data_IF_626944975948
#
_entry.id   IF_626944975948
#
_cell.length_a   1.000
_cell.length_b   1.000
_cell.length_c   1.000
_cell.angle_alpha   90.00
_cell.angle_beta   90.00
_cell.angle_gamma   90.00
#
_symmetry.space_group_name_H-M   'P 1'
#
loop_
_entity.id
_entity.type
_entity.pdbx_description
1 polymer ?
#
# COMPACT_ATOMS: atom_id res chain seq x y z
N UNK A 1 32.73 -11.06 -13.90
CA UNK A 1 32.61 -9.58 -13.45
C UNK A 1 31.55 -9.52 -13.99
N UNK A 2 30.60 -8.60 -13.33
CA UNK A 2 29.38 -8.02 -13.53
C UNK A 2 29.51 -6.40 -15.22
N UNK A 3 28.67 -6.18 -16.08
CA UNK A 3 29.21 -4.99 -16.83
C UNK A 3 28.85 -4.02 -16.06
N UNK A 4 28.48 -3.07 -16.43
CA UNK A 4 28.00 -1.56 -16.06
C UNK A 4 26.49 -1.80 -15.83
N UNK A 5 25.59 -2.37 -16.85
CA UNK A 5 24.28 -2.81 -16.27
C UNK A 5 24.02 -3.64 -15.77
N UNK A 6 24.55 -4.29 -15.64
CA UNK A 6 24.59 -5.64 -14.55
C UNK A 6 24.32 -5.45 -12.98
N UNK A 7 25.50 -4.25 -13.14
CA UNK A 7 26.15 -3.90 -11.62
C UNK A 7 25.01 -2.80 -11.11
N UNK A 8 24.72 -1.80 -11.96
CA UNK A 8 23.64 -0.66 -11.95
C UNK A 8 21.98 -1.60 -10.87
N UNK A 9 21.54 -2.70 -12.02
CA UNK A 9 20.86 -3.33 -11.74
C UNK A 9 20.47 -4.42 -10.30
N UNK A 10 21.77 -5.17 -10.23
CA UNK A 10 22.01 -5.05 -8.65
C UNK A 10 21.97 -4.49 -7.60
N UNK A 11 22.60 -3.28 -7.96
CA UNK A 11 22.32 -2.33 -6.69
C UNK A 11 21.17 -2.02 -6.53
N UNK A 12 20.49 -1.75 -7.52
CA UNK A 12 18.91 -1.18 -7.42
C UNK A 12 18.19 -2.37 -6.25
N UNK A 13 18.21 -3.42 -6.71
CA UNK A 13 17.93 -4.64 -6.06
C UNK A 13 18.07 -5.06 -4.81
N UNK A 14 19.28 -4.79 -4.60
CA UNK A 14 19.81 -4.69 -3.25
C UNK A 14 19.07 -3.24 -2.61
N UNK A 15 19.65 -2.04 -2.72
CA UNK A 15 18.12 -1.08 -2.21
C UNK A 15 17.03 -1.33 -1.88
N UNK A 16 16.04 -1.76 -2.90
CA UNK A 16 14.79 -2.63 -2.64
C UNK A 16 14.62 -3.83 -1.17
N UNK A 17 15.83 -4.49 -1.50
CA UNK A 17 15.90 -5.25 -0.44
C UNK A 17 15.99 -4.68 1.22
N UNK A 18 17.03 -3.66 0.84
CA UNK A 18 17.32 -2.61 2.41
C UNK A 18 15.61 -2.38 2.87
N UNK A 19 15.42 -2.02 2.02
CA UNK A 19 13.92 -0.70 2.02
C UNK A 19 13.41 -2.28 2.81
N UNK A 20 13.14 -3.22 2.39
CA UNK A 20 11.79 -4.02 2.95
C UNK A 20 12.55 -4.50 4.26
N UNK A 21 13.92 -4.76 4.26
CA UNK A 21 14.92 -4.96 5.33
C UNK A 21 14.39 -4.08 6.26
N UNK A 22 14.37 -2.96 6.10
CA UNK A 22 13.85 -1.39 7.08
C UNK A 22 12.44 -1.51 7.39
N UNK A 23 11.68 -2.05 6.56
CA UNK A 23 10.48 -2.33 6.99
C UNK A 23 9.91 -3.03 8.02
N UNK A 24 10.89 -4.33 8.02
CA UNK A 24 10.82 -5.61 9.19
C UNK A 24 11.60 -4.75 10.34
N UNK A 25 12.64 -3.94 10.57
CA UNK A 25 13.19 -3.20 11.57
C UNK A 25 12.10 -2.05 12.37
N UNK A 26 11.55 -1.42 11.31
CA UNK A 26 10.47 -0.56 11.75
C UNK A 26 9.43 -1.05 12.67
N UNK A 27 9.13 -2.20 12.20
CA UNK A 27 7.92 -3.22 12.58
C UNK A 27 7.78 -3.79 13.89
N UNK A 28 9.43 -4.09 14.14
CA UNK A 28 9.65 -4.80 15.52
C UNK A 28 9.77 -3.55 16.67
N UNK A 29 11.17 -2.49 16.06
CA UNK A 29 11.99 -1.57 17.08
C UNK A 29 11.46 -0.34 17.15
N UNK A 30 10.56 0.46 15.99
CA UNK A 30 9.77 1.61 16.27
C UNK A 30 8.46 1.67 17.18
N UNK A 31 8.40 2.94 17.57
CA UNK A 31 7.63 3.52 18.60
C UNK A 31 6.74 3.34 17.81
N UNK A 32 5.99 4.47 17.37
CA UNK A 32 4.96 4.79 16.60
C UNK A 32 4.99 4.10 15.37
N UNK A 33 5.07 2.53 14.65
CA UNK A 33 4.05 2.27 13.69
C UNK A 33 3.38 1.11 14.22
N UNK A 34 2.36 0.74 13.27
CA UNK A 34 1.69 -0.39 13.32
C UNK A 34 1.62 -1.84 12.00
N UNK A 35 1.50 -2.50 12.35
CA UNK A 35 0.94 -3.72 11.09
C UNK A 35 0.61 -3.00 9.48
N UNK A 36 -0.85 -2.06 10.00
CA UNK A 36 -1.33 -2.00 8.73
C UNK A 36 -0.51 -1.04 7.73
N UNK A 37 0.54 0.23 8.25
CA UNK A 37 1.98 0.78 7.35
C UNK A 37 2.75 -0.07 6.82
N UNK A 38 2.94 -1.49 6.64
CA UNK A 38 3.60 -2.68 6.46
C UNK A 38 2.50 -3.42 5.19
N UNK A 39 1.40 -3.38 5.67
CA UNK A 39 0.17 -4.40 4.68
C UNK A 39 0.31 -3.23 3.89
N UNK A 40 0.15 -1.79 3.59
CA UNK A 40 -0.17 -0.83 3.23
C UNK A 40 1.21 -0.78 1.75
N UNK A 41 2.55 -1.49 2.39
CA UNK A 41 3.67 -1.89 1.47
C UNK A 41 3.54 -2.89 0.39
N UNK A 42 2.45 -3.83 1.11
CA UNK A 42 2.33 -5.06 -0.27
C UNK A 42 2.95 -5.17 -1.58
N UNK A 43 1.91 -4.08 -2.14
CA UNK A 43 1.84 -4.32 -3.69
C UNK A 43 3.67 -3.52 -3.47
N UNK A 44 4.16 -2.81 -3.58
CA UNK A 44 5.56 -2.15 -3.51
C UNK A 44 6.38 -3.59 -3.39
N UNK A 45 6.05 -4.12 -2.21
CA UNK A 45 7.08 -5.86 -1.98
C UNK A 45 6.97 -6.53 -3.42
N UNK A 46 5.55 -6.79 -4.10
CA UNK A 46 5.50 -7.57 -4.57
C UNK A 46 6.16 -7.00 -6.53
N UNK A 47 6.08 -5.72 -6.31
CA UNK A 47 6.80 -4.97 -7.57
C UNK A 47 8.90 -5.57 -7.12
N UNK A 48 9.22 -5.36 -6.12
CA UNK A 48 10.40 -5.68 -5.64
C UNK A 48 10.62 -7.58 -5.85
N UNK A 49 9.71 -8.32 -5.46
CA UNK A 49 9.72 -9.86 -5.86
C UNK A 49 9.89 -10.16 -7.12
N UNK A 50 8.95 -9.68 -7.95
CA UNK A 50 8.69 -9.82 -9.13
C UNK A 50 9.76 -9.29 -9.63
N UNK A 51 10.29 -7.99 -10.01
CA UNK A 51 11.34 -7.19 -10.65
C UNK A 51 12.83 -8.08 -10.02
N UNK A 52 13.39 -8.66 -8.67
CA UNK A 52 14.09 -9.33 -8.69
C UNK A 52 14.30 -10.54 -9.34
N UNK A 53 13.08 -11.31 -9.69
CA UNK A 53 12.90 -12.75 -10.48
C UNK A 53 13.96 -12.33 -11.92
N UNK A 54 12.90 -11.23 -12.29
CA UNK A 54 13.29 -10.67 -13.61
C UNK A 54 15.15 -10.26 -13.70
N UNK A 55 15.12 -9.80 -13.03
CA UNK A 55 17.01 -9.06 -12.74
C UNK A 55 17.79 -10.48 -12.70
N UNK A 56 17.63 -11.09 -11.96
CA UNK A 56 18.25 -12.47 -11.70
C UNK A 56 18.41 -13.02 -12.91
N UNK A 57 17.64 -13.56 -13.70
CA UNK A 57 17.93 -14.28 -14.84
C UNK A 57 18.74 -13.33 -16.22
N UNK A 58 18.34 -11.84 -15.83
CA UNK A 58 19.16 -10.85 -16.76
C UNK A 58 20.63 -10.85 -16.77
N UNK A 59 21.00 -10.96 -15.26
CA UNK A 59 22.43 -10.59 -14.85
C UNK A 59 23.07 -12.39 -14.37
N UNK A 60 22.35 -13.49 -14.61
CA UNK A 60 22.70 -14.81 -14.74
C UNK A 60 22.61 -14.70 -13.37
N UNK A 61 22.48 -14.40 -12.19
CA UNK A 61 22.66 -15.15 -10.73
C UNK A 61 20.86 -15.35 -10.41
N UNK A 62 21.35 -16.83 -9.71
CA UNK A 62 20.52 -17.19 -8.96
C UNK A 62 19.25 -16.96 -8.51
N UNK A 63 17.93 -17.06 -8.92
CA UNK A 63 16.80 -16.38 -7.69
C UNK A 63 17.02 -17.57 -6.48
N UNK A 64 16.72 -16.63 -5.48
CA UNK A 64 16.26 -17.82 -3.93
C UNK A 64 15.76 -18.71 -3.95
N UNK A 65 16.38 -19.65 -3.49
CA UNK A 65 15.39 -20.90 -3.39
C UNK A 65 14.71 -20.91 -2.43
N UNK A 66 13.26 -21.09 -2.30
CA UNK A 66 12.45 -21.99 -1.78
C UNK A 66 11.57 -23.12 -1.60
N UNK A 67 11.43 -23.70 -0.43
CA UNK A 67 10.60 -25.48 -0.49
C UNK A 67 9.22 -24.84 -1.37
N UNK A 68 8.41 -25.83 -1.01
CA UNK A 68 7.17 -25.74 -2.44
C UNK A 68 5.78 -25.31 -1.22
N UNK A 69 5.89 -24.84 -0.42
CA UNK A 69 5.09 -23.88 1.10
C UNK A 69 5.29 -22.78 0.53
N UNK A 70 7.05 -22.36 0.55
CA UNK A 70 7.04 -21.03 0.37
C UNK A 70 6.94 -20.30 -0.83
N UNK A 71 7.35 -21.42 -1.71
CA UNK A 71 6.78 -20.68 -3.40
C UNK A 71 5.62 -20.34 -3.50
N UNK A 72 4.91 -21.02 -2.96
CA UNK A 72 3.27 -20.79 -2.88
C UNK A 72 2.87 -19.32 -2.30
N UNK A 73 3.42 -19.00 -1.48
CA UNK A 73 3.43 -17.20 -1.04
C UNK A 73 4.53 -16.45 -1.79
N UNK A 74 5.54 -17.11 -2.46
CA UNK A 74 6.43 -16.31 -3.09
C UNK A 74 5.61 -16.01 -4.34
N UNK A 75 5.14 -16.80 -4.99
CA UNK A 75 4.30 -16.43 -6.39
C UNK A 75 3.06 -15.54 -6.09
N UNK A 76 2.53 -15.57 -4.86
CA UNK A 76 0.92 -14.49 -4.48
C UNK A 76 1.83 -13.52 -3.99
N UNK A 77 2.67 -12.86 -3.49
CA UNK A 77 3.68 -11.79 -3.67
C UNK A 77 3.67 -11.33 -4.41
N UNK A 78 4.55 -11.93 -5.79
CA UNK A 78 4.83 -11.14 -7.01
C UNK A 78 3.32 -10.75 -7.47
N UNK A 79 2.29 -11.55 -7.52
CA UNK A 79 1.42 -10.86 -8.52
C UNK A 79 0.62 -9.77 -7.52
N UNK A 80 1.56 -9.45 -6.42
CA UNK A 80 0.20 -8.46 -4.95
C UNK A 80 0.60 -6.95 -6.28
N UNK A 81 1.70 -6.86 -7.03
CA UNK A 81 1.61 -5.24 -7.72
C UNK A 81 1.03 -5.31 -9.27
N UNK A 82 0.09 -6.66 -9.27
CA UNK A 82 -0.94 -6.38 -10.37
C UNK A 82 -2.05 -5.32 -10.16
N UNK A 83 -2.30 -5.10 -8.80
CA UNK A 83 -3.25 -4.58 -8.10
C UNK A 83 -2.81 -2.78 -9.03
N UNK A 84 -1.73 -2.54 -9.55
CA UNK A 84 -1.25 -1.46 -10.04
C UNK A 84 -1.28 -1.13 -11.99
N UNK A 85 -1.89 -2.09 -12.27
CA UNK A 85 -2.11 -2.73 -13.43
C UNK A 85 -3.83 -2.88 -13.92
N UNK A 86 -4.45 -2.85 -12.86
CA UNK A 86 -5.67 -2.81 -12.95
C UNK A 86 -6.50 -1.10 -13.33
N UNK A 87 -7.25 -1.19 -14.63
CA UNK A 87 -8.35 -0.63 -14.68
C UNK A 87 -9.39 -0.02 -13.70
N UNK A 88 -9.60 0.94 -13.65
CA UNK A 88 -10.38 1.92 -12.68
C UNK A 88 -11.34 1.15 -12.49
N UNK A 89 -12.31 0.48 -12.92
CA UNK A 89 -13.63 -0.32 -13.12
C UNK A 89 -12.96 -1.67 -12.48
N UNK A 90 -12.07 -2.64 -12.75
CA UNK A 90 -11.88 -3.42 -11.88
C UNK A 90 -11.07 -3.18 -10.43
N UNK A 91 -10.58 -2.32 -10.12
CA UNK A 91 -9.98 -1.35 -8.88
C UNK A 91 -11.21 -1.52 -8.02
N UNK A 92 -12.15 -0.58 -8.44
CA UNK A 92 -13.44 -0.23 -7.56
C UNK A 92 -14.28 -1.12 -7.39
N UNK A 93 -14.52 -2.29 -7.85
CA UNK A 93 -15.26 -3.46 -7.75
C UNK A 93 -14.43 -4.10 -7.22
N UNK A 94 -13.13 -4.35 -6.96
CA UNK A 94 -12.90 -5.58 -6.16
C UNK A 94 -12.59 -4.40 -4.88
N UNK A 95 -12.62 -3.15 -4.99
CA UNK A 95 -12.20 -2.79 -3.61
C UNK A 95 -13.82 -3.17 -2.54
N UNK A 96 -14.99 -2.36 -3.73
CA UNK A 96 -15.92 -2.52 -3.28
C UNK A 96 -16.95 -3.76 -2.59
N UNK A 97 -16.15 -4.92 -3.42
CA UNK A 97 -16.68 -6.63 -3.06
C UNK A 97 -15.74 -6.78 -1.73
N UNK A 98 -14.44 -6.25 -1.32
CA UNK A 98 -13.82 -6.29 -0.23
C UNK A 98 -14.08 -5.58 1.06
N UNK A 99 -15.21 -4.35 0.58
CA UNK A 99 -15.98 -3.55 1.71
C UNK A 99 -17.00 -4.35 2.18
N UNK A 100 -17.38 -4.62 1.16
CA UNK A 100 -19.08 -5.74 1.35
C UNK A 100 -18.58 -7.07 2.19
N UNK A 101 -17.95 -7.48 1.84
CA UNK A 101 -17.39 -8.82 2.57
C UNK A 101 -16.98 -8.36 4.23
N UNK A 102 -16.17 -7.41 4.37
CA UNK A 102 -15.86 -7.22 5.52
C UNK A 102 -17.21 -6.42 6.52
N UNK A 103 -18.21 -5.63 5.82
CA UNK A 103 -19.33 -5.02 6.38
C UNK A 103 -19.87 -6.35 7.01
N UNK A 104 -20.76 -7.14 5.82
CA UNK A 104 -21.24 -8.07 6.43
C UNK A 104 -20.60 -8.83 7.17
N UNK A 105 -19.74 -9.19 7.27
CA UNK A 105 -18.56 -9.81 8.52
C UNK A 105 -18.95 -9.41 9.55
N UNK A 106 -18.45 -8.18 9.62
CA UNK A 106 -18.72 -7.29 11.07
C UNK A 106 -20.23 -7.51 11.72
N UNK A 107 -21.02 -7.09 10.59
CA UNK A 107 -22.74 -7.05 11.04
C UNK A 107 -22.70 -8.41 11.56
N UNK A 108 -22.60 -9.24 10.88
CA UNK A 108 -22.91 -10.87 11.19
C UNK A 108 -22.37 -11.12 12.74
N UNK A 109 -21.42 -10.98 12.90
CA UNK A 109 -21.00 -10.92 14.52
C UNK A 109 -21.42 -10.19 15.71
N UNK A 110 -21.77 -9.36 15.14
CA UNK A 110 -22.63 -8.17 16.04
C UNK A 110 -23.79 -8.26 16.85
N UNK A 111 -24.28 -7.94 18.56
CA UNK A 111 -25.41 -8.12 18.99
C UNK A 111 -26.39 -7.15 18.38
N UNK A 112 -27.37 -7.47 18.51
CA UNK A 112 -28.76 -6.91 17.90
C UNK A 112 -28.96 -4.86 18.36
N UNK A 113 -27.90 -4.71 19.93
CA UNK A 113 -27.91 -3.57 20.43
C UNK A 113 -26.82 -2.65 19.46
N UNK A 114 -25.98 -3.79 19.16
CA UNK A 114 -24.79 -2.39 18.10
C UNK A 114 -25.11 -2.46 16.81
N UNK A 115 -26.04 -3.60 16.17
CA UNK A 115 -26.45 -3.22 14.93
C UNK A 115 -27.80 -1.95 14.87
N UNK A 116 -27.92 -1.52 15.95
CA UNK A 116 -29.37 -0.23 16.42
C UNK A 116 -28.39 0.67 16.08
N UNK A 117 -27.54 0.84 17.34
CA UNK A 117 -26.75 1.86 17.81
C UNK A 117 -25.96 1.86 16.63
N UNK A 118 -25.39 1.37 16.18
CA UNK A 118 -24.20 0.95 15.21
C UNK A 118 -22.94 0.39 15.69
N UNK A 119 -22.30 -0.03 14.40
CA UNK A 119 -21.32 -0.68 14.83
C UNK A 119 -20.03 0.34 13.78
N UNK A 120 -18.50 -0.30 13.90
CA UNK A 120 -17.25 -0.13 12.90
C UNK A 120 -17.35 -0.77 12.06
N UNK A 121 -17.18 -0.37 10.70
CA UNK A 121 -16.77 -1.65 9.36
C UNK A 121 -15.43 -1.08 8.44
N UNK A 122 -15.25 0.36 9.45
CA UNK A 122 -13.64 0.42 8.63
C UNK A 122 -12.29 0.72 9.40
N UNK A 123 -11.20 0.21 9.73
CA UNK A 123 -10.46 0.57 10.79
C UNK A 123 -9.15 1.47 9.93
N UNK A 124 -8.94 3.02 10.45
CA UNK A 124 -8.35 3.95 9.63
C UNK A 124 -7.28 4.14 10.17
N UNK A 125 -6.08 4.17 9.92
CA UNK A 125 -4.60 4.81 10.05
C UNK A 125 -4.16 6.19 9.48
N UNK A 126 -3.78 6.86 10.84
CA UNK A 126 -3.49 8.30 10.57
C UNK A 126 -2.02 8.39 10.70
N UNK A 127 -1.27 8.96 9.86
CA UNK A 127 0.12 9.39 10.19
C UNK A 127 -0.06 10.81 10.49
N UNK A 128 0.48 11.96 11.11
CA UNK A 128 0.50 13.31 11.38
C UNK A 128 -0.76 13.55 11.17
N UNK A 129 -2.20 13.32 11.46
CA UNK A 129 -2.87 13.60 11.09
C UNK A 129 -3.98 13.57 9.88
N UNK A 130 -3.66 12.95 9.07
CA UNK A 130 -3.92 12.51 7.26
C UNK A 130 -4.44 10.89 7.59
N UNK A 131 -5.30 10.53 6.86
CA UNK A 131 -5.35 9.04 6.97
C UNK A 131 -4.72 8.57 5.69
N UNK A 132 -3.68 7.57 6.24
CA UNK A 132 -2.67 7.16 4.98
C UNK A 132 -3.45 5.22 5.32
N UNK A 133 -3.86 4.97 5.19
CA UNK A 133 -4.27 3.92 5.45
C UNK A 133 -5.81 3.37 5.90
N UNK A 134 -5.86 2.15 5.69
CA UNK A 134 -7.32 1.65 6.13
C UNK A 134 -7.60 -0.19 6.33
N UNK A 135 -8.13 -0.63 7.11
CA UNK A 135 -8.50 -2.12 6.95
C UNK A 135 -8.84 -2.95 5.69
N UNK A 136 -9.73 -2.27 4.92
CA UNK A 136 -10.16 -2.80 3.74
C UNK A 136 -8.92 -2.66 2.55
N UNK A 137 -7.97 -1.79 2.40
CA UNK A 137 -7.40 -1.78 1.61
C UNK A 137 -6.32 -2.83 2.10
N UNK A 138 -6.06 -2.80 3.26
CA UNK A 138 -5.16 -4.12 3.89
C UNK A 138 -5.32 -5.42 3.69
N UNK A 139 -6.50 -5.56 3.62
CA UNK A 139 -7.68 -7.24 3.40
C UNK A 139 -7.21 -6.94 1.50
N UNK A 140 -7.35 -6.03 1.10
CA UNK A 140 -7.45 -5.96 -0.71
C UNK A 140 -6.04 -6.65 -1.17
N UNK A 141 -4.98 -5.64 -0.52
CA UNK A 141 -3.28 -5.89 -0.63
C UNK A 141 -2.82 -6.86 -0.25
N UNK A 142 -3.52 -8.10 0.77
CA UNK A 142 -3.06 -9.06 1.35
C UNK A 142 -3.61 -10.33 0.25
N UNK A 143 -2.69 -10.96 -0.36
CA UNK A 143 -2.61 -12.64 -1.27
C UNK A 143 -3.20 -13.95 -0.91
N UNK A 144 -4.20 -13.26 -0.23
CA UNK A 144 -5.36 -14.68 0.74
C UNK A 144 -6.46 -13.50 1.48
N UNK A 145 -7.77 -14.20 1.57
CA UNK A 145 -8.69 -13.76 2.12
C UNK A 145 -8.46 -13.22 3.46
N UNK A 146 -8.27 -12.56 4.02
CA UNK A 146 -8.53 -11.98 5.77
C UNK A 146 -9.48 -12.22 6.90
N UNK A 147 -10.82 -12.59 6.26
CA UNK A 147 -11.79 -12.87 6.94
C UNK A 147 -12.58 -13.79 7.41
N UNK A 148 -12.04 -14.64 6.07
CA UNK A 148 -12.95 -16.05 6.22
C UNK A 148 -11.79 -17.46 6.99
N UNK A 149 -10.28 -17.19 6.75
CA UNK A 149 -9.20 -17.45 7.35
C UNK A 149 -9.01 -17.52 8.85
N UNK A 150 -9.32 -18.64 9.46
CA UNK A 150 -9.01 -19.09 11.17
C UNK A 150 -7.52 -19.28 11.10
N UNK A 151 -6.89 -19.39 10.25
CA UNK A 151 -5.23 -19.51 10.15
C UNK A 151 -4.64 -18.01 9.84
N UNK A 152 -5.29 -16.99 9.62
CA UNK A 152 -4.53 -15.93 9.15
C UNK A 152 -3.08 -15.23 9.66
N UNK A 153 -3.55 -15.84 10.72
CA UNK A 153 -1.95 -15.03 11.80
C UNK A 153 -0.53 -16.10 11.06
N UNK A 154 -1.14 -17.36 11.12
CA UNK A 154 -0.16 -18.43 10.57
C UNK A 154 0.85 -18.09 9.12
N UNK A 155 -0.35 -18.00 8.31
CA UNK A 155 -0.41 -17.25 6.95
C UNK A 155 0.12 -15.84 6.58
N UNK A 156 0.14 -14.75 7.46
CA UNK A 156 0.52 -13.55 7.49
C UNK A 156 2.43 -14.23 8.04
N UNK A 157 2.71 -14.97 8.82
CA UNK A 157 3.81 -15.14 9.66
C UNK A 157 4.48 -15.39 8.17
N UNK A 158 4.44 -16.91 7.52
CA UNK A 158 5.19 -17.24 6.17
C UNK A 158 4.98 -16.44 5.30
N UNK A 159 4.19 -15.59 5.29
CA UNK A 159 4.23 -14.33 3.57
C UNK A 159 5.82 -13.72 4.14
N UNK A 160 5.71 -13.29 5.45
CA UNK A 160 6.43 -12.11 6.20
C UNK A 160 8.04 -13.00 5.99
N UNK A 161 7.98 -14.60 6.41
CA UNK A 161 9.31 -15.53 6.50
C UNK A 161 10.16 -15.44 4.83
N UNK A 162 8.94 -15.58 3.47
CA UNK A 162 9.47 -15.37 2.01
C UNK A 162 9.73 -14.08 1.99
N UNK A 163 8.90 -13.10 2.65
CA UNK A 163 9.86 -11.42 2.74
C UNK A 163 11.21 -11.12 2.76
N UNK A 164 11.15 -11.71 3.87
CA UNK A 164 12.38 -11.66 4.78
C UNK A 164 13.44 -12.67 4.06
N UNK A 165 13.34 -14.10 3.62
CA UNK A 165 14.18 -14.56 2.94
C UNK A 165 14.70 -14.16 1.64
N UNK A 166 13.87 -13.53 1.12
CA UNK A 166 13.93 -12.76 -0.12
C UNK A 166 15.07 -11.85 0.05
N UNK A 167 14.72 -10.91 1.13
CA UNK A 167 15.30 -9.20 1.19
C UNK A 167 16.58 -10.10 1.51
N UNK A 168 17.15 -11.20 2.34
CA UNK A 168 18.50 -11.13 3.07
C UNK A 168 18.89 -12.06 1.78
N UNK A 169 18.51 -12.41 0.82
CA UNK A 169 19.37 -12.82 -0.21
C UNK A 169 20.24 -12.11 -1.08
N UNK A 170 19.80 -10.83 -0.99
CA UNK A 170 20.29 -9.38 -2.06
C UNK A 170 21.49 -8.79 -0.66
N UNK A 171 20.70 -8.83 0.44
CA UNK A 171 21.40 -8.16 1.01
C UNK A 171 23.20 -8.42 1.90
N UNK A 172 23.75 -7.99 1.94
CA UNK A 172 25.31 -7.75 2.74
C UNK A 172 25.08 -8.23 4.09
N UNK A 173 25.52 -9.22 4.98
CA UNK A 173 25.67 -8.78 5.83
C UNK A 173 25.52 -8.03 7.29
N UNK A 174 26.77 -7.18 6.35
CA UNK A 174 27.11 -5.59 7.36
C UNK A 174 25.96 -4.71 6.78
N UNK A 175 24.67 -4.79 6.22
CA UNK A 175 24.40 -3.68 5.80
C UNK A 175 22.97 -3.31 6.82
N UNK A 176 23.32 -1.93 7.34
CA UNK A 176 22.26 -1.45 7.94
C UNK A 176 20.73 -0.69 7.62
N UNK A 177 19.47 -0.90 8.03
CA UNK A 177 18.74 -0.27 7.91
C UNK A 177 18.68 1.19 7.16
N UNK A 178 18.04 1.24 6.45
CA UNK A 178 17.84 2.90 6.52
C UNK A 178 17.55 4.13 7.50
N UNK A 179 18.01 5.21 7.63
CA UNK A 179 17.39 6.01 9.00
C UNK A 179 16.11 6.76 8.59
N UNK A 180 15.14 5.97 9.87
CA UNK A 180 13.87 6.52 10.21
C UNK A 180 13.76 7.35 11.10
N UNK A 181 12.77 8.26 11.35
CA UNK A 181 12.76 9.25 12.81
C UNK A 181 10.81 8.38 12.84
N UNK A 182 10.79 7.79 14.30
CA UNK A 182 9.64 7.41 15.04
C UNK A 182 9.24 8.83 15.80
N UNK A 183 10.26 9.45 15.93
CA UNK A 183 9.99 10.82 16.98
C UNK A 183 9.22 11.67 17.01
N UNK A 184 9.35 12.47 16.03
CA UNK A 184 8.61 13.32 15.13
C UNK A 184 7.28 12.82 14.52
N UNK A 185 6.95 11.63 14.24
CA UNK A 185 5.78 11.21 13.89
C UNK A 185 4.71 11.21 14.98
N UNK A 186 3.47 11.17 14.58
CA UNK A 186 2.36 10.88 15.34
C UNK A 186 1.43 9.75 14.49
N UNK A 187 1.28 8.37 14.60
CA UNK A 187 0.52 7.61 14.31
C UNK A 187 -0.53 7.26 15.42
N UNK A 188 -1.95 7.52 14.85
CA UNK A 188 -3.16 7.11 15.37
C UNK A 188 -3.79 6.08 14.65
N UNK A 189 -4.86 5.43 15.38
CA UNK A 189 -5.75 4.41 14.92
C UNK A 189 -6.68 4.99 15.39
N UNK A 190 -8.19 4.76 14.48
CA UNK A 190 -9.50 5.20 14.55
C UNK A 190 -10.15 3.90 13.70
N UNK A 191 -11.36 3.68 14.42
CA UNK A 191 -12.63 3.12 14.04
C UNK A 191 -13.90 3.84 13.54
N UNK A 192 -14.44 3.19 12.26
CA UNK A 192 -15.47 4.40 11.45
C UNK A 192 -16.62 3.05 11.08
N UNK A 193 -17.66 3.94 10.94
CA UNK A 193 -18.44 3.51 10.49
C UNK A 193 -18.84 4.05 9.46
N UNK A 194 -18.33 3.51 7.91
CA UNK A 194 -17.76 4.35 6.57
C UNK A 194 -19.15 5.80 6.62
N UNK A 195 -20.02 4.90 6.04
CA UNK A 195 -21.47 6.32 5.64
C UNK A 195 -21.78 7.00 7.02
N UNK A 196 -21.89 6.27 8.41
CA UNK A 196 -22.11 7.17 9.67
C UNK A 196 -21.63 8.37 9.82
N UNK A 197 -19.77 7.94 10.11
CA UNK A 197 -19.24 8.96 11.06
C UNK A 197 -17.43 9.01 10.31
N UNK A 198 -17.35 8.52 8.85
CA UNK A 198 -15.47 8.96 8.68
C UNK A 198 -15.69 10.04 8.68
N UNK A 199 -14.56 10.79 8.37
CA UNK A 199 -13.70 11.87 7.91
C UNK A 199 -13.93 12.76 6.76
N UNK A 200 -14.72 11.92 5.61
CA UNK A 200 -15.31 12.14 4.70
C UNK A 200 -16.48 12.38 4.46
N UNK A 201 -16.64 13.57 3.69
CA UNK A 201 -18.22 14.11 3.59
C UNK A 201 -18.82 13.27 2.71
N UNK A 202 -18.51 13.20 1.28
CA UNK A 202 -18.84 11.73 0.61
C UNK A 202 -19.10 10.20 1.22
N UNK A 203 -20.45 10.24 1.67
CA UNK A 203 -20.55 8.89 1.97
C UNK A 203 -21.48 8.01 1.25
N UNK A 204 -20.82 7.65 -0.09
CA UNK A 204 -21.48 6.74 -1.24
C UNK A 204 -20.30 5.89 -1.74
N UNK A 205 -20.24 5.06 -2.11
CA UNK A 205 -19.22 3.84 -2.83
C UNK A 205 -18.18 4.83 -3.73
N UNK A 206 -18.64 5.99 -4.70
CA UNK A 206 -17.41 6.57 -4.75
C UNK A 206 -16.76 7.41 -3.80
N UNK A 207 -17.11 8.04 -2.54
CA UNK A 207 -16.66 8.49 -1.84
C UNK A 207 -15.57 7.34 -0.83
N UNK A 208 -16.11 6.19 -0.89
CA UNK A 208 -15.10 5.23 -0.29
C UNK A 208 -13.88 5.27 -1.40
N UNK A 209 -13.98 4.78 -2.26
CA UNK A 209 -13.25 4.90 -3.73
C UNK A 209 -11.81 5.53 -3.53
N UNK A 210 -12.65 6.90 -3.45
CA UNK A 210 -11.85 8.67 -3.11
C UNK A 210 -10.92 8.83 -1.43
N UNK A 211 -11.73 8.01 -0.63
CA UNK A 211 -10.36 7.41 0.71
C UNK A 211 -9.72 7.04 0.76
N UNK A 212 -9.99 5.37 -0.11
CA UNK A 212 -9.20 4.61 -0.32
C UNK A 212 -7.65 5.34 -1.29
N UNK A 213 -8.16 6.16 -2.56
CA UNK A 213 -7.03 6.52 -3.47
C UNK A 213 -6.34 8.16 -2.22
N UNK A 214 -6.93 8.44 -1.46
CA UNK A 214 -6.34 9.38 -0.95
C UNK A 214 -5.42 8.86 0.62
N UNK A 215 -5.64 7.41 0.94
CA UNK A 215 -5.02 6.84 1.82
C UNK A 215 -3.49 6.71 1.02
N UNK A 216 -3.81 5.93 -0.04
CA UNK A 216 -2.63 5.56 -0.89
C UNK A 216 -1.59 7.00 -1.10
N UNK A 217 -2.26 8.25 -1.29
CA UNK A 217 -1.40 9.09 -1.63
C UNK A 217 -0.61 9.94 -0.50
N UNK A 218 -1.39 9.45 0.71
CA UNK A 218 -0.94 10.43 2.04
C UNK A 218 -0.15 9.34 2.41
N UNK A 219 -0.25 7.70 2.41
CA UNK A 219 0.69 6.80 3.01
C UNK A 219 2.25 6.87 1.79
N UNK A 220 2.67 7.78 1.16
CA UNK A 220 3.57 8.00 0.56
C UNK A 220 3.97 9.27 1.12
N UNK A 221 2.95 10.72 1.02
CA UNK A 221 3.49 11.43 1.46
C UNK A 221 4.23 11.51 3.15
N UNK A 222 3.00 11.35 3.75
CA UNK A 222 3.01 11.03 5.52
C UNK A 222 3.92 10.38 5.91
N UNK A 223 4.00 9.11 5.51
CA UNK A 223 4.35 8.13 5.62
C UNK A 223 5.66 8.00 5.29
N UNK A 224 6.17 7.71 3.58
CA UNK A 224 7.30 6.94 3.27
C UNK A 224 8.46 8.09 3.35
N UNK A 225 7.71 9.84 2.91
CA UNK A 225 8.66 11.11 2.59
C UNK A 225 9.24 11.29 3.95
N UNK A 226 8.20 11.57 5.15
CA UNK A 226 8.56 11.91 6.41
C UNK A 226 9.24 10.66 7.16
N UNK A 227 8.93 9.71 7.39
CA UNK A 227 9.24 8.81 8.19
C UNK A 227 10.98 8.29 7.72
N UNK A 228 11.01 8.63 6.26
CA UNK A 228 12.72 8.28 6.19
C UNK A 228 13.27 9.46 6.03
N UNK A 229 14.49 9.07 6.82
CA UNK A 229 15.07 10.51 7.10
C UNK A 229 16.00 10.71 6.05
N UNK A 230 16.65 9.67 5.43
CA UNK A 230 17.09 9.95 4.09
C UNK A 230 16.64 10.33 3.12
N UNK A 231 17.30 10.61 1.80
CA UNK A 231 16.66 10.41 0.63
C UNK A 231 16.84 9.14 0.05
N UNK A 232 15.95 8.43 -0.37
CA UNK A 232 16.00 6.75 -1.10
C UNK A 232 15.06 6.23 -2.09
N UNK A 233 15.78 5.54 -2.99
CA UNK A 233 15.22 5.54 -4.09
C UNK A 233 13.68 5.05 -4.17
N UNK A 234 13.68 4.63 -3.45
CA UNK A 234 12.00 4.07 -3.20
C UNK A 234 11.18 5.21 -2.78
N UNK A 235 11.49 5.78 -2.58
CA UNK A 235 10.62 7.28 -2.20
C UNK A 235 10.01 7.82 -3.73
N UNK A 236 10.75 7.91 -4.67
CA UNK A 236 10.62 8.35 -5.99
C UNK A 236 9.91 6.92 -7.11
N UNK A 237 10.00 6.14 -6.59
CA UNK A 237 9.94 5.15 -7.26
C UNK A 237 8.02 4.82 -7.10
N UNK A 238 7.74 4.90 -5.53
CA UNK A 238 6.36 4.08 -5.30
C UNK A 238 5.78 6.31 -5.60
N UNK A 239 6.18 7.14 -5.03
CA UNK A 239 5.59 7.76 -5.55
C UNK A 239 5.25 8.61 -7.39
N UNK A 240 6.24 7.85 -7.89
CA UNK A 240 6.01 7.91 -9.46
C UNK A 240 4.78 7.25 -10.02
N UNK A 241 4.76 5.67 -9.39
CA UNK A 241 4.11 4.71 -9.97
C UNK A 241 2.40 5.21 -9.33
N UNK A 242 2.48 5.55 -8.18
CA UNK A 242 1.28 6.13 -7.34
C UNK A 242 0.65 7.30 -8.52
N UNK A 243 1.48 8.45 -8.84
CA UNK A 243 1.18 9.38 -9.50
C UNK A 243 0.33 8.73 -11.08
N UNK A 244 1.23 7.75 -11.94
CA UNK A 244 0.53 7.50 -13.30
C UNK A 244 -0.43 6.68 -12.22
N UNK A 245 -0.73 5.69 -12.02
CA UNK A 245 -1.55 5.29 -11.49
C UNK A 245 -3.03 5.94 -11.06
N UNK A 246 -3.45 6.91 -10.27
CA UNK A 246 -3.94 8.33 -9.88
C UNK A 246 -4.01 8.92 -11.20
N UNK A 247 -3.51 9.07 -11.81
CA UNK A 247 -3.29 9.71 -13.45
C UNK A 247 -4.69 9.44 -14.11
N UNK A 248 -4.08 7.50 -14.43
CA UNK A 248 -4.82 6.95 -15.20
C UNK A 248 -6.69 6.90 -15.02
N UNK A 249 -6.62 6.77 -13.50
CA UNK A 249 -7.61 6.30 -12.60
C UNK A 249 -8.86 7.66 -12.88
N UNK A 250 -8.16 8.98 -12.34
CA UNK A 250 -9.04 10.20 -12.48
C UNK A 250 -9.26 10.43 -14.12
N UNK A 251 -8.58 10.03 -15.25
CA UNK A 251 -8.72 10.44 -16.73
C UNK A 251 -9.91 8.75 -16.66
N UNK A 252 -10.38 7.92 -16.32
CA UNK A 252 -11.61 6.82 -16.41
C UNK A 252 -12.41 7.13 -16.03
N UNK A 253 -12.47 7.71 -14.82
CA UNK A 253 -13.45 8.22 -14.18
C UNK A 253 -14.02 9.75 -14.51
N UNK A 254 -13.03 10.12 -15.11
CA UNK A 254 -13.87 11.66 -15.98
C UNK A 254 -14.46 10.98 -17.37
N UNK A 255 -13.93 10.43 -17.73
CA UNK A 255 -14.77 9.60 -18.95
C UNK A 255 -15.79 8.83 -18.68
N UNK A 256 -15.95 8.10 -17.65
CA UNK A 256 -17.24 7.52 -17.01
C UNK A 256 -18.52 8.18 -16.63
N UNK A 257 -17.82 9.45 -16.30
CA UNK A 257 -18.63 10.44 -15.49
C UNK A 257 -19.57 11.78 -16.55
N UNK A 258 -18.54 11.74 -17.89
CA UNK A 258 -19.04 12.78 -18.70
C UNK A 258 -20.36 12.01 -19.31
N UNK A 259 -20.41 10.29 -19.15
CA UNK A 259 -22.13 9.95 -19.53
C UNK A 259 -22.89 10.02 -18.94
N UNK A 260 -22.58 10.86 -17.42
CA UNK A 260 -23.47 10.75 -16.00
C UNK A 260 -23.43 12.07 -15.62
N UNK A 261 -24.15 13.16 -16.34
CA UNK A 261 -24.49 14.36 -16.16
C UNK A 261 -24.70 14.95 -14.71
N UNK A 262 -23.66 14.72 -13.58
CA UNK A 262 -23.86 15.22 -12.38
C UNK A 262 -22.77 15.53 -11.37
N UNK A 263 -21.52 15.96 -11.68
CA UNK A 263 -20.82 16.74 -10.92
C UNK A 263 -21.56 18.02 -10.52
N UNK A 264 -21.39 17.87 -9.35
CA UNK A 264 -21.77 19.24 -8.75
C UNK A 264 -20.16 20.11 -8.51
N UNK A 265 -20.58 21.84 -8.64
CA UNK A 265 -19.47 22.17 -8.27
C UNK A 265 -18.70 22.06 -6.85
N UNK A 266 -19.29 21.31 -6.25
CA UNK A 266 -18.57 20.71 -4.45
C UNK A 266 -16.97 19.82 -5.05
N UNK A 267 -17.72 18.92 -5.95
CA UNK A 267 -16.48 17.45 -6.09
C UNK A 267 -15.67 18.24 -7.02
N UNK A 268 -15.82 19.56 -7.64
CA UNK A 268 -14.54 20.14 -8.65
C UNK A 268 -13.88 20.95 -7.67
N UNK A 269 -13.74 21.15 -6.31
CA UNK A 269 -12.96 21.45 -5.33
C UNK A 269 -12.01 20.37 -4.63
N UNK A 270 -12.48 19.05 -4.96
CA UNK A 270 -11.68 17.74 -4.33
C UNK A 270 -10.35 17.33 -5.34
N UNK A 271 -11.42 17.37 -6.93
CA UNK A 271 -10.63 16.65 -7.81
C UNK A 271 -8.88 17.81 -7.83
N UNK A 272 -9.40 19.29 -7.74
CA UNK A 272 -8.60 20.60 -8.03
C UNK A 272 -7.64 20.36 -6.76
N UNK A 273 -8.05 20.30 -5.26
CA UNK A 273 -7.03 19.70 -4.45
C UNK A 273 -6.41 18.70 -4.52
N UNK A 274 -6.95 16.83 -5.48
CA UNK A 274 -5.61 16.09 -5.23
C UNK A 274 -4.21 16.80 -6.73
N UNK A 275 -5.02 17.53 -7.49
CA UNK A 275 -4.48 17.80 -8.74
C UNK A 275 -3.23 18.77 -8.21
N UNK A 276 -3.61 19.83 -7.21
CA UNK A 276 -3.02 20.76 -6.41
C UNK A 276 -1.53 19.98 -5.47
N UNK A 277 -2.32 18.77 -4.84
CA UNK A 277 -1.15 18.04 -4.58
C UNK A 277 -0.30 17.51 -5.21
N UNK A 278 -1.04 16.57 -6.18
CA UNK A 278 0.76 16.25 -6.79
C UNK A 278 1.26 17.12 -7.81
N UNK A 279 0.47 17.71 -8.00
CA UNK A 279 1.59 19.43 -8.81
C UNK A 279 2.21 19.73 -7.88
N UNK A 280 2.16 20.30 -6.30
CA UNK A 280 3.14 20.46 -5.37
C UNK A 280 3.67 19.23 -5.18
N UNK A 281 3.73 18.49 -5.31
CA UNK A 281 4.93 17.65 -4.99
C UNK A 281 5.41 17.26 -6.56
N UNK A 282 5.42 17.12 -7.65
CA UNK A 282 6.25 17.13 -8.97
C UNK A 282 6.95 18.50 -8.69
N UNK A 283 6.40 19.21 -8.29
CA UNK A 283 7.19 20.57 -8.62
C UNK A 283 8.29 20.88 -7.61
N UNK A 284 8.31 20.10 -6.22
CA UNK A 284 9.24 19.47 -5.45
C UNK A 284 10.45 18.94 -5.71
N UNK A 285 9.98 17.93 -6.77
CA UNK A 285 10.79 16.63 -7.43
C UNK A 285 11.13 17.47 -8.63
N UNK A 286 10.89 18.10 -9.41
CA UNK A 286 11.31 18.84 -10.41
C UNK A 286 12.66 20.21 -9.96
N UNK A 287 12.81 20.07 -8.57
CA UNK A 287 14.01 20.89 -8.28
C UNK A 287 15.10 20.44 -7.69
N UNK A 288 15.13 19.13 -8.08
CA UNK A 288 16.33 17.88 -7.88
C UNK A 288 16.96 17.49 -9.20
#
# INVERSE_FOLDING_TARGET
MLNKVQKAAFDLIQSDARFIYTLVDMQNNAKNINSNYVMMSIPYIGIFADGAEQWCKKIGLNAPRFNAEEKEYYVKLRQAHKLFEMSYEEYETLLLDKFHESDEYFYNIRSLLEKIIGYYNVGTDYCNGAVCGNTILGAMYMPFNTLEDEKIGPKIRDLSIVTGKLAAYFLDTNLEPFSYDDRNNIVKYRDYHFFRNSPIKLKNNLGFVLFCILCNINYIIEFLDKYFVQEIPQKFKYAYLQYYYICDFIEELNSANKTTTCFTSSNSSFFKNIYQITKCFFSSLSLC
#
